data_IF_660820612775
#
_entry.id   IF_660820612775
#
_cell.length_a   1.000
_cell.length_b   1.000
_cell.length_c   1.000
_cell.angle_alpha   90.00
_cell.angle_beta   90.00
_cell.angle_gamma   90.00
#
_symmetry.space_group_name_H-M   'P 1'
#
loop_
_entity.id
_entity.type
_entity.pdbx_description
1 polymer ?
#
# COMPACT_ATOMS: atom_id res chain seq x y z
N UNK A 1 -8.90 21.90 -5.57
CA UNK A 1 -8.73 21.11 -4.45
C UNK A 1 -8.89 21.67 -2.54
N UNK A 2 -9.83 20.78 -1.87
CA UNK A 2 -9.42 21.17 -0.71
C UNK A 2 -8.40 20.17 0.00
N UNK A 3 -7.87 20.67 1.13
CA UNK A 3 -7.53 19.53 1.56
C UNK A 3 -8.11 19.75 3.10
N UNK A 4 -8.05 18.40 4.20
CA UNK A 4 -8.86 18.42 4.96
C UNK A 4 -7.59 17.57 5.50
N UNK A 5 -7.49 18.00 6.79
CA UNK A 5 -6.57 16.73 8.23
C UNK A 5 -7.21 16.63 9.31
N UNK A 6 -7.15 15.48 9.53
CA UNK A 6 -7.57 15.49 10.82
C UNK A 6 -6.98 14.39 11.88
N UNK A 7 -7.62 14.28 13.06
CA UNK A 7 -6.43 12.66 13.48
C UNK A 7 -7.41 11.73 14.46
N UNK A 8 -7.22 10.68 14.52
CA UNK A 8 -7.97 9.85 15.14
C UNK A 8 -7.27 8.75 16.35
N UNK A 9 -7.85 8.38 17.32
CA UNK A 9 -7.00 7.16 17.94
C UNK A 9 -6.76 5.86 17.56
N UNK A 10 -5.41 5.30 17.21
CA UNK A 10 -4.75 4.13 16.79
C UNK A 10 -5.68 3.18 17.44
N UNK A 11 -6.46 1.99 16.98
CA UNK A 11 -6.11 0.54 17.85
C UNK A 11 -5.00 0.13 18.48
N UNK A 12 -4.20 1.00 18.41
CA UNK A 12 -3.09 0.64 19.43
C UNK A 12 -3.57 1.13 20.96
N UNK A 13 -3.97 1.94 20.89
CA UNK A 13 -4.86 2.99 21.73
C UNK A 13 -3.78 3.89 22.36
N UNK A 14 -2.57 4.19 21.70
CA UNK A 14 -1.60 5.00 22.31
C UNK A 14 -1.30 6.34 21.17
N UNK A 15 -1.35 6.13 19.65
CA UNK A 15 -0.63 7.03 18.75
C UNK A 15 -2.27 7.41 18.07
N UNK A 16 -1.79 8.84 17.91
CA UNK A 16 -2.85 9.55 17.19
C UNK A 16 -3.01 9.41 15.31
N UNK A 17 -3.58 8.83 14.56
CA UNK A 17 -3.14 8.46 13.45
C UNK A 17 -3.68 10.00 12.82
N UNK A 18 -3.08 10.63 11.69
CA UNK A 18 -3.06 11.27 10.70
C UNK A 18 -3.56 10.85 9.40
N UNK A 19 -4.78 11.82 9.43
CA UNK A 19 -5.81 11.18 8.09
C UNK A 19 -5.87 12.44 7.31
N UNK A 20 -6.09 12.20 6.00
CA UNK A 20 -5.95 13.36 5.10
C UNK A 20 -7.16 13.09 4.09
N UNK A 21 -8.00 14.17 3.81
CA UNK A 21 -9.18 13.77 2.69
C UNK A 21 -8.56 15.50 1.67
N UNK A 22 -8.31 15.10 0.89
CA UNK A 22 -8.75 15.87 -0.52
C UNK A 22 -9.81 15.61 -0.72
N UNK A 23 -10.68 17.02 -0.71
CA UNK A 23 -12.05 16.97 -1.25
C UNK A 23 -12.46 17.81 -2.52
N UNK A 24 -12.81 17.51 -3.59
CA UNK A 24 -13.47 18.10 -4.84
C UNK A 24 -14.22 19.60 -4.67
N UNK A 25 -13.65 20.83 -5.00
CA UNK A 25 -14.14 22.06 -4.62
C UNK A 25 -15.39 22.35 -6.32
N UNK A 26 -16.65 22.57 -6.03
CA UNK A 26 -17.43 23.07 -6.89
C UNK A 26 -17.91 21.95 -8.17
N UNK A 27 -17.94 20.52 -7.56
CA UNK A 27 -18.08 19.17 -7.95
C UNK A 27 -19.27 18.75 -7.53
N UNK A 28 -19.68 17.41 -8.12
CA UNK A 28 -20.76 16.58 -7.70
C UNK A 28 -19.56 15.37 -7.48
N UNK A 29 -20.03 14.87 -6.30
CA UNK A 29 -18.63 13.63 -5.67
C UNK A 29 -19.25 12.16 -6.43
N UNK A 30 -18.23 11.87 -6.94
CA UNK A 30 -18.53 10.91 -8.07
C UNK A 30 -18.01 9.27 -7.06
N UNK A 31 -17.43 9.64 -6.22
CA UNK A 31 -16.72 8.57 -5.44
C UNK A 31 -15.59 8.76 -4.60
N UNK A 32 -15.35 7.62 -3.28
CA UNK A 32 -14.32 7.80 -2.76
C UNK A 32 -12.63 6.93 -3.67
N UNK A 33 -11.97 7.44 -2.94
CA UNK A 33 -10.90 6.39 -3.39
C UNK A 33 -9.98 6.73 -1.97
N UNK A 34 -10.05 5.51 -1.22
CA UNK A 34 -9.38 5.61 -0.40
C UNK A 34 -7.94 4.67 -0.24
N UNK A 35 -6.72 5.31 -0.07
CA UNK A 35 -5.24 4.84 -0.40
C UNK A 35 -4.32 4.59 0.83
N UNK A 36 -3.94 3.53 0.85
CA UNK A 36 -2.88 2.61 1.63
C UNK A 36 -1.71 2.87 1.26
N UNK A 37 -0.85 3.71 1.66
CA UNK A 37 0.49 4.11 1.22
C UNK A 37 1.44 2.95 1.56
N UNK A 38 2.74 2.73 0.59
CA UNK A 38 3.80 1.96 0.57
C UNK A 38 4.50 2.11 2.23
N UNK A 39 5.65 1.36 2.22
CA UNK A 39 6.91 1.38 4.09
C UNK A 39 7.93 2.75 3.06
N UNK A 40 8.16 2.89 4.19
CA UNK A 40 8.93 4.46 3.87
C UNK A 40 8.62 5.71 3.27
N UNK A 41 7.24 5.52 3.55
CA UNK A 41 6.51 6.96 2.81
C UNK A 41 4.96 7.15 3.71
N UNK A 42 4.72 8.37 3.02
CA UNK A 42 3.41 8.96 3.91
C UNK A 42 2.28 8.99 3.02
N UNK A 43 1.25 9.58 3.08
CA UNK A 43 -0.02 9.96 2.17
C UNK A 43 0.02 11.21 1.44
N UNK A 44 0.41 12.27 1.69
CA UNK A 44 0.84 13.47 1.10
C UNK A 44 1.56 13.53 -0.03
N UNK A 45 2.80 12.11 0.09
CA UNK A 45 3.06 11.74 -1.60
C UNK A 45 2.44 11.94 -2.99
N UNK A 46 0.86 11.62 -2.01
CA UNK A 46 -0.18 11.26 -3.36
C UNK A 46 -0.80 12.25 -3.62
N UNK A 47 -0.53 13.45 -3.22
CA UNK A 47 -1.11 14.67 -3.70
C UNK A 47 -1.55 15.05 -5.42
N UNK A 48 -0.33 14.47 -6.15
CA UNK A 48 -0.66 14.58 -7.59
C UNK A 48 -1.55 14.10 -8.50
N UNK A 49 -1.87 12.44 -7.42
CA UNK A 49 -2.91 11.69 -7.95
C UNK A 49 -4.08 12.22 -7.26
N UNK A 50 -4.45 12.74 -5.88
CA UNK A 50 -5.64 13.72 -5.50
C UNK A 50 -5.94 14.75 -6.34
N UNK A 51 -5.25 15.31 -6.35
CA UNK A 51 -5.78 16.41 -7.73
C UNK A 51 -5.89 16.02 -8.78
N UNK A 52 -5.95 15.20 -9.55
CA UNK A 52 -5.99 14.80 -10.88
C UNK A 52 -7.35 14.08 -10.35
N UNK A 53 -7.78 12.96 -9.14
CA UNK A 53 -9.24 12.14 -9.54
C UNK A 53 -9.84 13.79 -8.76
N UNK A 54 -9.59 14.63 -7.91
CA UNK A 54 -10.69 15.40 -7.68
C UNK A 54 -11.20 16.13 -8.45
N UNK A 55 -10.00 16.50 -9.48
CA UNK A 55 -10.88 17.22 -10.71
C UNK A 55 -11.62 16.52 -11.49
N UNK A 56 -12.06 15.17 -11.59
CA UNK A 56 -13.21 14.24 -11.65
C UNK A 56 -13.88 14.29 -11.01
N UNK A 57 -14.23 14.46 -10.06
CA UNK A 57 -15.06 14.96 -9.00
C UNK A 57 -15.31 13.47 -7.44
N UNK A 58 -13.48 12.79 -7.80
CA UNK A 58 -13.76 11.50 -6.33
C UNK A 58 -12.58 12.76 -5.32
N UNK A 59 -13.37 12.01 -4.17
CA UNK A 59 -13.14 12.13 -2.74
C UNK A 59 -11.76 11.78 -3.10
N UNK A 60 -10.39 11.75 -2.86
CA UNK A 60 -9.44 10.98 -2.39
C UNK A 60 -8.89 11.53 -1.02
N UNK A 61 -8.97 10.24 0.00
CA UNK A 61 -8.71 10.21 1.66
C UNK A 61 -7.28 8.87 1.61
N UNK A 62 -6.87 9.42 2.93
CA UNK A 62 -5.55 8.09 2.92
C UNK A 62 -5.40 8.78 4.74
N UNK A 63 -4.46 7.59 5.68
CA UNK A 63 -4.02 8.20 6.72
C UNK A 63 -2.45 7.55 6.12
N UNK A 64 -1.47 8.28 7.23
CA UNK A 64 -0.43 7.70 7.31
C UNK A 64 -0.75 6.85 8.22
N UNK A 65 0.42 5.43 7.90
CA UNK A 65 -0.30 4.44 8.55
C UNK A 65 0.94 4.47 9.69
N UNK A 66 0.51 3.78 10.78
CA UNK A 66 1.16 3.29 12.05
C UNK A 66 2.69 3.85 12.19
N UNK A 67 3.33 4.32 12.85
CA UNK A 67 4.96 4.50 12.54
C UNK A 67 5.23 5.31 11.37
N UNK A 68 4.35 5.72 10.63
CA UNK A 68 4.86 6.04 9.22
C UNK A 68 3.92 7.58 9.80
N UNK A 69 5.16 8.68 8.87
CA UNK A 69 4.67 10.26 8.46
C UNK A 69 4.67 10.75 9.41
N UNK A 70 3.66 11.67 9.91
CA UNK A 70 2.74 12.04 11.22
C UNK A 70 2.08 11.07 12.04
N UNK A 71 2.04 9.71 11.56
CA UNK A 71 1.38 8.85 12.56
C UNK A 71 2.32 8.27 13.82
N UNK A 72 3.45 9.38 13.77
CA UNK A 72 4.34 8.85 14.70
C UNK A 72 5.05 9.91 15.69
N UNK A 73 3.36 10.47 16.21
CA UNK A 73 3.44 10.89 17.47
C UNK A 73 3.40 10.22 18.54
N UNK A 74 3.83 11.18 19.95
CA UNK A 74 3.31 10.45 20.94
C UNK A 74 4.63 9.64 21.67
N UNK A 75 5.75 9.67 21.08
CA UNK A 75 7.12 9.72 21.34
C UNK A 75 7.51 8.28 20.27
N UNK A 76 6.35 7.74 19.16
CA UNK A 76 6.24 6.69 18.81
C UNK A 76 7.57 5.98 18.13
N UNK A 77 7.76 5.22 17.58
CA UNK A 77 9.26 4.69 17.15
C UNK A 77 8.68 4.85 15.50
N UNK A 78 9.68 5.53 15.01
CA UNK A 78 9.34 5.54 12.98
C UNK A 78 9.28 4.59 12.53
N UNK A 79 8.90 3.56 11.54
CA UNK A 79 9.09 2.45 10.74
C UNK A 79 8.88 1.12 11.95
N UNK A 80 8.06 0.92 12.57
CA UNK A 80 7.68 0.45 13.86
C UNK A 80 6.21 0.43 14.11
N UNK A 81 5.53 -0.76 13.39
CA UNK A 81 3.91 -0.77 13.85
C UNK A 81 3.23 -1.35 15.35
N UNK A 82 4.30 -1.87 16.21
CA UNK A 82 4.45 -2.35 17.11
C UNK A 82 4.92 -4.03 17.81
N UNK A 83 4.41 -4.21 18.81
CA UNK A 83 4.09 -5.81 19.57
C UNK A 83 3.78 -6.58 18.59
N UNK A 84 4.43 -7.93 18.61
CA UNK A 84 3.66 -8.76 17.42
C UNK A 84 2.22 -8.91 17.77
N UNK A 85 1.49 -8.51 16.48
CA UNK A 85 0.27 -8.75 15.81
C UNK A 85 0.24 -7.27 15.69
N UNK A 86 0.58 -6.60 15.31
CA UNK A 86 0.08 -4.80 15.19
C UNK A 86 0.37 -4.68 13.81
N UNK A 87 0.37 -6.04 12.79
CA UNK A 87 -0.49 -5.65 11.84
C UNK A 87 -2.29 -5.51 11.92
N UNK A 88 -2.71 -5.99 12.34
CA UNK A 88 -3.79 -6.15 12.83
C UNK A 88 -4.11 -4.44 13.20
N UNK A 89 -3.36 -3.55 13.86
CA UNK A 89 -3.68 -2.81 14.15
C UNK A 89 -4.13 -1.32 13.48
N UNK A 90 -3.23 -1.36 12.21
CA UNK A 90 -3.01 -1.03 11.19
C UNK A 90 -3.79 -1.63 10.41
N UNK A 91 -4.44 -2.10 9.93
CA UNK A 91 -5.61 -2.95 8.99
C UNK A 91 -7.21 -2.13 9.92
N UNK A 92 -6.89 -2.44 11.17
CA UNK A 92 -8.06 -1.47 11.79
C UNK A 92 -8.08 -0.21 11.46
N UNK A 93 -6.97 0.26 12.01
CA UNK A 93 -6.99 2.03 11.25
C UNK A 93 -7.46 2.09 10.31
N UNK A 94 -7.30 1.49 9.22
CA UNK A 94 -7.58 1.89 7.55
C UNK A 94 -9.43 1.49 7.71
N UNK A 95 -9.61 0.69 8.54
CA UNK A 95 -11.20 0.25 8.58
C UNK A 95 -11.82 1.69 9.91
N UNK A 96 -10.77 1.95 10.51
CA UNK A 96 -11.36 3.30 10.77
C UNK A 96 -11.58 4.43 10.14
N UNK A 97 -10.65 4.81 9.46
CA UNK A 97 -10.36 5.66 8.16
C UNK A 97 -11.70 5.37 7.04
N UNK A 98 -11.63 3.90 6.71
CA UNK A 98 -13.21 3.39 5.92
C UNK A 98 -14.56 3.83 6.51
N UNK A 99 -14.65 3.81 7.69
CA UNK A 99 -15.90 4.08 8.50
C UNK A 99 -16.14 5.81 8.51
N UNK A 100 -15.35 6.09 8.95
CA UNK A 100 -15.20 7.81 8.99
C UNK A 100 -15.53 8.49 7.44
N UNK A 101 -15.32 8.10 6.66
CA UNK A 101 -15.20 8.55 5.34
C UNK A 101 -16.70 8.27 4.88
N UNK A 102 -17.08 6.79 5.18
CA UNK A 102 -17.99 5.84 4.50
C UNK A 102 -19.72 6.53 5.18
N UNK A 103 -19.67 6.95 6.28
CA UNK A 103 -20.28 7.89 7.01
C UNK A 103 -20.93 9.10 6.39
N UNK A 104 -19.61 10.28 6.13
CA UNK A 104 -19.83 11.35 5.31
C UNK A 104 -20.41 11.24 3.73
N UNK A 105 -20.04 10.12 3.11
CA UNK A 105 -19.61 9.79 1.79
C UNK A 105 -20.79 8.61 1.73
N UNK A 106 -21.65 8.30 2.20
CA UNK A 106 -22.34 6.64 2.06
C UNK A 106 -22.97 6.85 1.07
N UNK A 107 -23.50 7.25 0.11
CA UNK A 107 -24.50 7.45 -0.87
C UNK A 107 -23.80 7.18 -2.47
N UNK A 108 -22.14 6.99 -2.07
CA UNK A 108 -20.93 7.09 -3.45
C UNK A 108 -20.43 6.03 -3.42
N UNK A 109 -20.13 5.21 -4.57
CA UNK A 109 -19.59 3.95 -4.49
C UNK A 109 -17.90 4.39 -4.29
N UNK A 110 -17.29 3.59 -3.39
CA UNK A 110 -16.27 3.59 -2.66
C UNK A 110 -15.10 2.46 -3.16
N UNK A 111 -14.04 2.69 -3.52
CA UNK A 111 -12.65 2.22 -3.88
C UNK A 111 -11.82 2.46 -3.30
N UNK A 112 -10.98 1.45 -3.26
CA UNK A 112 -9.28 1.09 -2.19
C UNK A 112 -8.58 1.01 -3.13
N UNK A 113 -7.51 2.02 -2.91
CA UNK A 113 -6.11 1.51 -3.54
C UNK A 113 -5.26 1.41 -2.21
N UNK A 114 -4.32 0.52 -2.83
CA UNK A 114 -3.08 0.20 -1.98
C UNK A 114 -1.76 -0.30 -2.94
N UNK A 115 -0.90 0.55 -2.65
CA UNK A 115 0.70 0.61 -3.15
C UNK A 115 1.70 -0.35 -1.93
N UNK A 116 2.38 -1.40 -2.57
CA UNK A 116 3.62 -1.94 -2.11
C UNK A 116 3.13 -2.75 -0.62
N UNK A 117 3.60 -1.99 0.43
CA UNK A 117 2.93 -2.51 1.64
C UNK A 117 1.41 -2.07 1.98
N UNK A 118 1.26 -1.45 1.69
CA UNK A 118 -0.35 -1.00 1.53
C UNK A 118 -1.34 -1.48 0.30
N UNK A 119 -0.67 -2.47 -0.11
CA UNK A 119 -0.84 -3.66 -0.97
C UNK A 119 -1.39 -4.61 -0.12
N UNK A 120 -0.75 -5.48 0.66
CA UNK A 120 -0.96 -6.47 1.62
C UNK A 120 -1.40 -6.25 2.60
N UNK A 121 -1.36 -4.69 3.18
CA UNK A 121 -3.11 -4.12 4.11
C UNK A 121 -4.20 -4.20 3.23
N UNK A 122 -4.09 -3.52 2.27
CA UNK A 122 -5.57 -3.91 1.60
C UNK A 122 -5.59 -5.46 1.42
N UNK A 123 -5.04 -6.16 0.88
CA UNK A 123 -5.60 -7.54 0.82
C UNK A 123 -6.01 -8.25 1.61
N UNK A 124 -5.80 -7.84 3.07
CA UNK A 124 -5.59 -8.63 4.18
C UNK A 124 -6.96 -7.65 4.78
N UNK A 125 -7.26 -6.26 4.79
CA UNK A 125 -8.93 -5.41 4.45
C UNK A 125 -9.81 -6.41 3.90
N UNK A 126 -9.08 -6.68 2.38
CA UNK A 126 -10.67 -7.22 1.56
C UNK A 126 -10.69 -8.65 2.29
N UNK A 127 -9.96 -9.19 2.64
CA UNK A 127 -10.60 -10.80 3.44
C UNK A 127 -11.22 -10.85 4.86
N UNK A 128 -10.63 -9.50 5.82
CA UNK A 128 -11.46 -9.49 6.66
C UNK A 128 -12.63 -8.61 6.54
N UNK A 129 -12.86 -7.89 5.54
CA UNK A 129 -14.54 -7.13 5.18
C UNK A 129 -14.45 -7.18 4.03
N UNK A 130 -15.08 -8.77 3.45
CA UNK A 130 -15.67 -9.16 1.88
C UNK A 130 -16.23 -8.03 1.52
N UNK A 131 -16.99 -7.37 1.76
CA UNK A 131 -18.55 -6.41 1.07
C UNK A 131 -18.45 -5.07 1.51
N UNK A 132 -17.12 -4.89 1.99
CA UNK A 132 -16.90 -3.19 2.39
C UNK A 132 -16.78 -1.91 1.01
N UNK A 133 -16.04 -2.28 0.08
CA UNK A 133 -15.72 -1.87 -1.08
C UNK A 133 -16.28 -2.47 -2.12
N UNK A 134 -16.48 -1.40 -3.17
CA UNK A 134 -17.38 -1.42 -4.50
C UNK A 134 -16.24 -1.70 -5.61
N UNK A 135 -14.71 -1.77 -5.53
CA UNK A 135 -13.72 -2.07 -6.34
C UNK A 135 -12.44 -1.58 -5.41
N UNK A 136 -11.08 -2.07 -5.77
CA UNK A 136 -9.82 -2.31 -5.21
C UNK A 136 -8.70 -2.26 -6.00
N UNK A 137 -7.89 -1.46 -5.98
CA UNK A 137 -6.79 -1.64 -6.87
C UNK A 137 -5.43 -2.03 -5.79
N UNK A 138 -4.74 -2.92 -6.83
CA UNK A 138 -3.86 -3.14 -5.75
C UNK A 138 -2.21 -2.83 -6.79
N UNK A 139 -1.75 -2.17 -6.35
CA UNK A 139 -0.31 -1.70 -6.94
C UNK A 139 0.69 -1.97 -6.51
N UNK A 140 2.20 -2.59 -7.40
CA UNK A 140 3.48 -2.83 -6.80
C UNK A 140 3.43 -4.36 -5.84
N UNK A 141 2.29 -5.10 -5.48
CA UNK A 141 1.99 -6.20 -5.34
C UNK A 141 2.91 -7.58 -5.19
N UNK A 142 3.61 -7.96 -4.21
CA UNK A 142 4.45 -9.19 -3.88
C UNK A 142 3.68 -10.78 -4.48
N UNK A 143 4.61 -11.49 -4.70
CA UNK A 143 4.17 -12.67 -4.26
C UNK A 143 5.40 -13.77 -3.59
N UNK A 144 5.34 -14.12 -2.26
CA UNK A 144 6.51 -15.23 -1.61
C UNK A 144 5.67 -16.20 -1.20
N UNK A 145 6.57 -17.62 -1.44
CA UNK A 145 6.19 -18.46 -0.50
C UNK A 145 5.92 -18.68 0.80
N UNK A 146 4.98 -18.94 1.12
CA UNK A 146 4.59 -19.06 2.99
C UNK A 146 5.62 -19.66 3.67
N UNK A 147 6.48 -20.83 3.05
CA UNK A 147 7.31 -21.29 4.20
C UNK A 147 8.77 -20.68 4.28
N UNK A 148 8.97 -19.75 3.50
CA UNK A 148 10.08 -18.82 3.03
C UNK A 148 9.96 -17.95 3.87
N UNK A 149 8.73 -17.23 3.91
CA UNK A 149 8.39 -16.14 4.71
C UNK A 149 8.65 -16.43 6.12
N UNK A 150 8.03 -17.87 6.80
CA UNK A 150 8.44 -17.98 8.02
C UNK A 150 9.66 -18.43 8.63
N UNK A 151 10.39 -18.52 7.66
CA UNK A 151 11.83 -18.67 7.61
C UNK A 151 12.85 -17.57 7.88
N UNK A 152 12.19 -16.62 7.00
CA UNK A 152 13.06 -15.45 7.31
C UNK A 152 12.58 -14.34 8.00
N UNK A 153 10.95 -14.60 9.25
CA UNK A 153 10.47 -14.47 10.10
C UNK A 153 11.44 -14.41 11.39
N UNK A 154 11.40 -15.54 10.96
CA UNK A 154 12.38 -16.34 12.50
C UNK A 154 13.73 -15.25 12.50
N UNK A 155 14.33 -15.24 11.46
CA UNK A 155 15.59 -14.06 11.51
C UNK A 155 14.99 -12.56 12.27
N UNK A 156 13.89 -11.93 11.57
CA UNK A 156 13.35 -11.06 12.70
C UNK A 156 13.25 -11.09 13.49
N UNK A 157 13.06 -12.11 14.28
CA UNK A 157 12.45 -12.35 15.84
C UNK A 157 13.59 -12.70 16.38
N UNK A 158 14.75 -13.29 15.77
CA UNK A 158 16.29 -13.49 16.40
C UNK A 158 16.88 -12.22 16.39
N UNK A 159 16.86 -11.10 15.25
CA UNK A 159 17.60 -10.36 15.37
C UNK A 159 17.02 -9.28 16.17
N UNK A 160 15.33 -9.21 16.51
CA UNK A 160 14.85 -8.08 17.37
C UNK A 160 15.12 -8.35 18.82
N UNK A 161 15.49 -9.76 19.19
CA UNK A 161 16.10 -10.56 20.49
C UNK A 161 17.24 -9.53 21.06
N UNK A 162 18.27 -9.19 19.72
CA UNK A 162 19.22 -8.85 19.95
C UNK A 162 19.77 -7.13 20.26
N UNK A 163 18.95 -6.94 19.45
CA UNK A 163 18.65 -4.89 18.98
C UNK A 163 17.34 -4.48 19.45
N UNK A 164 16.57 -5.18 20.20
CA UNK A 164 14.91 -4.62 19.58
C UNK A 164 14.38 -4.60 19.14
N UNK A 165 12.89 -4.66 19.08
CA UNK A 165 12.04 -4.46 17.93
C UNK A 165 11.64 -3.41 17.35
N UNK A 166 11.98 -2.34 18.01
CA UNK A 166 11.80 -0.73 17.45
C UNK A 166 13.42 -0.22 16.27
N UNK A 167 14.16 -1.56 16.44
CA UNK A 167 15.54 -1.13 15.44
C UNK A 167 15.68 -2.07 14.18
N UNK A 168 16.56 -1.67 13.93
CA UNK A 168 16.77 -2.43 12.50
C UNK A 168 17.97 -2.58 12.24
N UNK A 169 18.59 -4.13 12.06
CA UNK A 169 20.23 -4.51 11.55
C UNK A 169 20.30 -4.40 10.30
N UNK A 170 21.74 -5.20 10.06
CA UNK A 170 22.28 -4.83 8.83
C UNK A 170 21.62 -6.32 8.25
N UNK A 171 20.96 -7.31 8.37
CA UNK A 171 20.42 -8.36 8.09
C UNK A 171 19.01 -8.03 7.63
N UNK A 172 18.72 -7.14 8.52
CA UNK A 172 16.98 -6.67 8.27
C UNK A 172 17.05 -5.97 6.61
N UNK A 173 18.24 -4.82 6.75
CA UNK A 173 18.17 -4.32 5.47
C UNK A 173 18.42 -5.23 4.49
N UNK A 174 19.51 -6.02 4.18
CA UNK A 174 19.72 -7.09 2.96
C UNK A 174 18.55 -7.80 2.93
N UNK A 175 17.30 -8.49 4.10
CA UNK A 175 16.38 -9.06 3.44
C UNK A 175 15.46 -8.28 2.74
N UNK A 176 15.35 -6.71 3.57
CA UNK A 176 14.26 -5.78 2.79
C UNK A 176 14.50 -5.29 1.42
N UNK A 177 15.88 -4.68 1.30
CA UNK A 177 16.06 -3.77 0.39
C UNK A 177 17.04 -4.07 -0.60
N UNK A 178 18.40 -4.75 0.36
CA UNK A 178 19.15 -5.00 -0.09
C UNK A 178 19.55 -6.63 -1.76
N UNK A 179 18.46 -6.32 -2.55
CA UNK A 179 18.77 -7.29 -3.48
C UNK A 179 18.32 -6.37 -4.64
N UNK A 180 17.00 -5.73 -4.26
CA UNK A 180 16.11 -4.89 -5.63
C UNK A 180 17.02 -3.72 -6.23
N UNK A 181 17.99 -3.79 -6.06
CA UNK A 181 18.94 -2.09 -6.77
C UNK A 181 19.93 -3.25 -8.04
N UNK A 182 20.14 -4.85 -7.52
CA UNK A 182 21.06 -5.36 -8.23
C UNK A 182 20.72 -5.90 -9.56
N UNK A 183 19.71 -5.58 -10.32
CA UNK A 183 19.57 -5.35 -11.44
C UNK A 183 19.71 -4.08 -12.38
N UNK A 184 19.64 -3.03 -11.65
CA UNK A 184 19.84 -1.65 -12.00
C UNK A 184 21.42 -1.04 -11.62
N UNK A 185 22.09 -2.48 -11.66
CA UNK A 185 23.53 -1.79 -11.39
C UNK A 185 24.22 -1.45 -13.68
N UNK A 186 25.11 -0.04 -13.15
CA UNK A 186 25.52 0.65 -11.92
C UNK A 186 24.48 1.65 -11.51
N UNK A 187 23.98 1.54 -10.02
CA UNK A 187 23.60 2.42 -9.33
C UNK A 187 23.89 3.61 -8.75
N UNK A 188 23.12 4.42 -9.31
CA UNK A 188 23.22 5.70 -8.91
C UNK A 188 22.58 5.85 -7.23
N UNK A 189 22.03 5.57 -6.72
CA UNK A 189 21.49 5.47 -5.52
C UNK A 189 20.97 3.86 -4.89
N UNK A 190 21.08 4.05 -3.86
CA UNK A 190 19.97 2.87 -2.81
C UNK A 190 18.72 2.37 -3.40
N UNK A 191 18.35 3.57 -4.08
CA UNK A 191 16.14 3.32 -4.65
C UNK A 191 16.19 3.41 -5.92
N UNK A 192 17.34 3.26 -7.04
CA UNK A 192 16.99 3.30 -8.37
C UNK A 192 15.88 2.09 -8.48
N UNK A 193 16.02 0.90 -7.81
CA UNK A 193 15.25 -0.28 -8.53
C UNK A 193 13.22 0.53 -7.93
N UNK A 194 13.21 1.83 -7.63
CA UNK A 194 12.02 2.48 -7.01
C UNK A 194 11.31 3.26 -8.24
N UNK A 195 12.08 4.29 -8.97
CA UNK A 195 11.54 5.30 -9.92
C UNK A 195 12.46 5.20 -10.70
N UNK A 196 12.10 5.41 -12.61
CA UNK A 196 12.54 5.74 -13.24
C UNK A 196 13.15 7.51 -13.60
N UNK A 197 12.05 8.41 -12.96
CA UNK A 197 12.07 9.81 -12.97
C UNK A 197 12.94 9.99 -11.86
N UNK A 198 14.38 10.09 -12.06
CA UNK A 198 15.10 11.04 -11.20
C UNK A 198 14.71 12.46 -10.45
N UNK A 199 14.22 13.38 -10.87
CA UNK A 199 12.83 13.81 -10.13
C UNK A 199 12.60 13.32 -8.71
N UNK A 200 11.25 12.27 -9.37
CA UNK A 200 10.58 12.45 -8.60
C UNK A 200 11.29 10.98 -6.91
N UNK A 201 12.47 10.32 -8.03
CA UNK A 201 13.22 9.95 -6.65
C UNK A 201 14.23 10.78 -5.67
N UNK A 202 14.53 12.22 -6.45
CA UNK A 202 15.23 12.91 -5.72
C UNK A 202 14.19 13.59 -4.01
N UNK A 203 13.09 13.86 -4.84
CA UNK A 203 12.49 14.08 -3.85
C UNK A 203 12.03 13.36 -2.94
N UNK A 204 11.75 12.26 -3.36
CA UNK A 204 11.28 10.84 -2.10
C UNK A 204 12.63 10.70 -1.51
N UNK A 205 13.76 10.77 -1.74
CA UNK A 205 15.48 10.42 -0.98
C UNK A 205 15.15 11.76 0.09
N UNK A 206 15.00 13.23 -0.25
CA UNK A 206 14.97 14.24 0.58
C UNK A 206 13.92 14.53 1.29
N UNK A 207 12.53 13.90 1.21
CA UNK A 207 11.70 13.75 2.13
C UNK A 207 11.49 13.77 3.84
N UNK A 208 11.41 14.56 4.16
CA UNK A 208 11.88 14.63 5.62
C UNK A 208 10.88 13.94 6.66
N UNK A 209 9.44 12.91 6.03
CA UNK A 209 8.96 12.32 6.90
C UNK A 209 8.78 11.01 6.56
N UNK A 210 9.96 10.92 5.32
CA UNK A 210 9.84 9.05 4.91
C UNK A 210 10.66 8.71 5.91
N UNK A 211 9.97 7.14 6.25
CA UNK A 211 11.50 6.33 6.80
C UNK A 211 12.33 5.95 6.33
N UNK A 212 13.76 5.49 6.86
CA UNK A 212 14.90 5.18 6.58
C UNK A 212 14.99 3.64 5.75
N UNK A 213 14.57 2.93 6.92
CA UNK A 213 14.97 1.61 7.03
C UNK A 213 13.63 1.05 7.85
N UNK A 214 13.53 -0.20 7.71
CA UNK A 214 12.19 -1.28 8.71
C UNK A 214 12.69 -1.56 9.61
N UNK A 215 12.28 -1.59 10.85
CA UNK A 215 12.42 -2.17 12.01
C UNK A 215 12.70 -3.72 11.77
N UNK A 216 13.15 -4.59 12.92
CA UNK A 216 12.74 -5.92 12.76
C UNK A 216 11.64 -6.50 13.05
N UNK A 217 10.36 -5.21 14.41
CA UNK A 217 9.05 -5.59 14.23
C UNK A 217 8.74 -5.24 13.21
N UNK A 218 8.95 -4.11 12.32
CA UNK A 218 7.35 -3.87 11.18
C UNK A 218 8.36 -5.27 10.37
N UNK A 219 9.32 -5.15 9.96
CA UNK A 219 9.54 -6.85 8.95
C UNK A 219 8.88 -8.02 9.21
N UNK A 220 8.89 -8.40 11.10
CA UNK A 220 8.44 -9.88 11.26
C UNK A 220 6.71 -9.58 11.19
N UNK A 221 6.06 -8.33 11.00
CA UNK A 221 4.80 -8.07 10.99
C UNK A 221 4.59 -7.88 9.60
N UNK A 222 5.39 -7.57 8.57
CA UNK A 222 5.00 -7.73 6.94
C UNK A 222 5.17 -9.26 6.70
N UNK A 223 5.88 -9.79 7.10
CA UNK A 223 5.98 -11.41 6.59
C UNK A 223 4.57 -11.88 7.01
N UNK A 224 4.42 -11.73 8.76
CA UNK A 224 3.01 -12.29 8.92
C UNK A 224 1.47 -11.68 8.28
N UNK A 225 1.56 -10.64 7.23
CA UNK A 225 1.05 -10.10 6.65
C UNK A 225 0.53 -10.69 5.67
N UNK A 226 2.01 -10.85 4.61
CA UNK A 226 2.17 -11.57 3.52
C UNK A 226 2.02 -13.23 3.35
N UNK A 227 2.14 -14.08 4.85
CA UNK A 227 1.78 -15.06 4.95
C UNK A 227 0.14 -14.87 4.75
N UNK A 228 -0.55 -14.59 5.36
CA UNK A 228 -2.15 -14.38 5.40
C UNK A 228 -2.52 -13.97 4.19
N UNK A 229 -2.19 -13.15 3.36
CA UNK A 229 -2.75 -12.90 2.22
C UNK A 229 -2.31 -13.84 1.07
N UNK A 230 -1.18 -14.67 1.34
CA UNK A 230 -0.92 -15.88 0.69
C UNK A 230 -1.77 -16.89 0.55
N UNK A 231 -2.55 -17.32 2.02
CA UNK A 231 -3.13 -18.81 1.88
C UNK A 231 -4.89 -18.46 1.48
N UNK A 232 -4.39 -19.79 1.05
CA UNK A 232 -6.13 -19.78 0.08
C UNK A 232 -7.36 -20.15 1.26
N UNK A 233 -7.08 -20.33 2.17
CA UNK A 233 -8.22 -20.40 2.90
C UNK A 233 -8.49 -18.94 3.51
N UNK A 234 -7.82 -18.20 3.71
CA UNK A 234 -7.97 -16.78 3.48
C UNK A 234 -8.72 -15.59 2.35
N UNK A 235 -8.30 -16.14 1.75
CA UNK A 235 -8.46 -15.64 -0.19
C UNK A 235 -9.78 -16.03 -0.13
N UNK A 236 -10.21 -17.69 0.15
CA UNK A 236 -11.40 -17.60 -0.47
C UNK A 236 -12.80 -16.76 0.92
N UNK A 237 -12.16 -16.40 1.44
CA UNK A 237 -13.50 -15.16 2.31
C UNK A 237 -13.48 -13.65 2.00
N UNK A 238 -12.61 -14.17 0.64
CA UNK A 238 -13.01 -12.59 -0.31
C UNK A 238 -14.30 -12.99 -0.84
N UNK A 239 -14.59 -11.51 -1.28
CA UNK A 239 -16.24 -11.38 -2.25
C UNK A 239 -15.28 -11.91 -3.49
N UNK A 240 -15.97 -12.52 -3.84
CA UNK A 240 -16.03 -13.02 -5.98
C UNK A 240 -16.15 -12.17 -6.88
N UNK A 241 -17.14 -11.79 -6.60
CA UNK A 241 -17.51 -10.55 -7.49
C UNK A 241 -17.21 -9.03 -7.28
N UNK A 242 -16.30 -8.72 -6.58
CA UNK A 242 -15.89 -7.44 -6.10
C UNK A 242 -14.79 -7.36 -7.26
N UNK A 243 -15.14 -6.47 -8.07
CA UNK A 243 -13.57 -5.90 -9.45
C UNK A 243 -12.59 -5.71 -8.42
N UNK A 244 -11.32 -6.20 -8.89
CA UNK A 244 -10.27 -6.22 -8.82
C UNK A 244 -9.02 -5.78 -10.18
N UNK A 245 -8.52 -4.50 -9.93
CA UNK A 245 -7.04 -4.21 -10.62
C UNK A 245 -5.96 -4.69 -10.05
N UNK A 246 -4.98 -5.41 -10.86
CA UNK A 246 -3.68 -5.38 -10.69
C UNK A 246 -2.84 -4.95 -11.29
N UNK A 247 -1.69 -3.61 -11.15
CA UNK A 247 -1.06 -2.70 -11.73
C UNK A 247 0.53 -3.03 -11.17
N UNK A 248 1.19 -3.31 -11.73
CA UNK A 248 2.67 -2.98 -11.58
C UNK A 248 3.59 -2.71 -13.06
N UNK A 249 4.92 -2.20 -12.40
CA UNK A 249 5.72 -1.94 -13.42
C UNK A 249 6.67 -3.63 -14.21
N UNK A 250 6.69 -3.40 -15.75
CA UNK A 250 7.50 -4.67 -15.62
C UNK A 250 9.17 -4.79 -15.31
N UNK A 251 9.60 -3.92 -14.53
CA UNK A 251 10.86 -3.81 -14.33
C UNK A 251 10.81 -3.62 -12.55
N UNK A 252 9.81 -4.23 -11.65
CA UNK A 252 9.07 -3.82 -10.62
C UNK A 252 9.88 -4.96 -9.59
N UNK A 253 10.76 -4.75 -9.00
CA UNK A 253 11.93 -6.07 -8.62
C UNK A 253 10.94 -6.34 -7.18
N UNK A 254 9.91 -5.99 -6.39
CA UNK A 254 9.10 -6.69 -5.20
C UNK A 254 8.76 -7.46 -6.05
N UNK A 255 7.62 -7.14 -6.79
CA UNK A 255 6.95 -8.04 -7.62
C UNK A 255 7.39 -9.01 -9.02
N UNK A 256 9.10 -9.38 -8.49
CA UNK A 256 10.03 -10.06 -9.44
C UNK A 256 9.30 -9.90 -10.78
N UNK A 257 9.55 -8.53 -10.98
CA UNK A 257 9.36 -8.53 -12.37
C UNK A 257 8.20 -8.92 -13.31
N UNK A 258 7.09 -8.66 -12.75
CA UNK A 258 5.55 -8.60 -12.99
C UNK A 258 5.19 -10.14 -12.78
N UNK A 259 5.87 -10.98 -12.48
CA UNK A 259 5.55 -12.52 -12.47
C UNK A 259 5.09 -12.78 -11.02
N UNK A 260 4.99 -12.16 -10.37
CA UNK A 260 4.49 -11.63 -8.87
C UNK A 260 2.91 -11.88 -9.25
N UNK A 261 2.65 -10.10 -10.02
CA UNK A 261 0.98 -10.13 -10.23
C UNK A 261 0.36 -11.06 -10.90
N UNK A 262 1.32 -11.89 -12.30
CA UNK A 262 0.24 -13.27 -12.89
C UNK A 262 -0.07 -14.26 -11.74
N UNK A 263 0.63 -14.45 -11.05
CA UNK A 263 1.05 -15.38 -10.28
C UNK A 263 -0.59 -15.16 -9.40
N UNK A 264 -0.53 -13.78 -8.61
CA UNK A 264 -1.70 -13.75 -7.75
C UNK A 264 -2.75 -13.58 -8.97
N UNK A 265 -3.35 -13.10 -10.11
CA UNK A 265 -4.21 -12.79 -11.07
C UNK A 265 -4.77 -14.75 -11.10
N UNK A 266 -3.71 -15.50 -11.94
CA UNK A 266 -3.92 -17.34 -11.66
C UNK A 266 -4.18 -17.61 -9.96
N UNK A 267 -3.93 -17.42 -9.12
CA UNK A 267 -4.42 -17.96 -7.65
C UNK A 267 -5.59 -17.42 -7.50
N UNK A 268 -6.07 -16.18 -8.18
CA UNK A 268 -7.31 -15.75 -7.44
C UNK A 268 -8.16 -15.91 -8.59
N UNK A 269 -8.21 -16.05 -9.75
CA UNK A 269 -9.24 -16.64 -10.80
C UNK A 269 -9.06 -18.16 -10.94
N UNK A 270 -8.28 -18.76 -10.29
CA UNK A 270 -8.16 -20.33 -9.57
C UNK A 270 -9.15 -20.48 -8.61
N UNK A 271 -9.13 -19.58 -7.14
CA UNK A 271 -10.11 -19.04 -6.36
C UNK A 271 -11.51 -18.70 -6.70
N UNK A 272 -11.54 -18.54 -7.56
CA UNK A 272 -13.14 -17.98 -8.28
C UNK A 272 -13.40 -16.46 -7.97
N UNK A 273 -12.18 -15.63 -7.72
CA UNK A 273 -12.42 -14.36 -8.38
C UNK A 273 -12.88 -14.27 -9.48
N UNK A 274 -13.97 -13.14 -9.26
CA UNK A 274 -14.99 -13.34 -11.16
C UNK A 274 -13.97 -12.22 -11.91
N UNK A 275 -13.98 -11.39 -11.33
CA UNK A 275 -13.75 -10.03 -11.62
C UNK A 275 -12.48 -9.22 -11.58
N UNK A 276 -11.27 -9.47 -12.13
CA UNK A 276 -9.70 -9.32 -11.99
C UNK A 276 -9.20 -9.47 -13.24
N UNK A 277 -8.81 -8.28 -13.29
CA UNK A 277 -7.76 -7.78 -14.35
C UNK A 277 -6.61 -7.31 -14.19
N UNK A 278 -5.33 -7.56 -14.91
CA UNK A 278 -4.05 -6.91 -14.02
C UNK A 278 -3.67 -6.11 -15.45
N UNK A 279 -2.75 -4.96 -15.68
CA UNK A 279 -1.73 -4.85 -16.36
C UNK A 279 -0.34 -4.33 -15.85
N UNK A 280 0.28 -4.89 -16.79
CA UNK A 280 1.98 -4.06 -16.38
C UNK A 280 2.55 -2.99 -17.36
N UNK A 281 2.98 -2.05 -16.88
CA UNK A 281 3.69 -0.80 -17.90
C UNK A 281 5.18 -1.35 -18.01
N UNK A 282 5.28 -1.13 -19.49
CA UNK A 282 6.90 -1.67 -20.03
C UNK A 282 7.70 -0.75 -19.44
N UNK A 283 8.67 -1.35 -19.16
CA UNK A 283 9.86 -0.71 -18.32
C UNK A 283 9.78 0.21 -17.30
N UNK A 284 8.87 0.30 -16.53
CA UNK A 284 8.30 1.02 -15.58
C UNK A 284 8.73 -0.02 -13.83
N UNK A 285 8.96 0.63 -13.19
CA UNK A 285 10.24 -0.37 -11.60
C UNK A 285 8.52 -0.09 -11.25
N UNK A 286 9.27 -0.15 -9.57
CA UNK A 286 8.22 -0.31 -8.29
C UNK A 286 6.95 0.74 -8.11
N UNK A 287 7.25 2.12 -8.05
CA UNK A 287 6.63 2.99 -7.80
C UNK A 287 5.95 4.10 -9.06
N UNK A 288 5.12 3.18 -9.82
CA UNK A 288 4.28 3.73 -11.28
C UNK A 288 3.34 4.89 -10.58
N UNK A 289 2.73 5.27 -10.09
CA UNK A 289 2.09 6.35 -9.65
C UNK A 289 2.73 7.40 -9.32
N UNK A 290 4.55 7.56 -9.40
CA UNK A 290 5.13 8.60 -9.23
C UNK A 290 6.24 9.06 -10.64
N UNK A 291 5.93 7.86 -11.65
CA UNK A 291 7.07 7.99 -12.82
C UNK A 291 6.73 9.51 -13.39
N UNK A 292 7.15 9.73 -14.55
CA UNK A 292 7.38 11.26 -15.21
C UNK A 292 5.85 10.91 -16.45
N UNK A 293 5.60 9.55 -16.75
CA UNK A 293 4.45 9.45 -16.95
C UNK A 293 3.19 8.82 -16.67
N UNK A 294 3.28 9.48 -15.32
CA UNK A 294 1.97 8.92 -14.40
C UNK A 294 0.90 9.20 -15.04
N UNK A 295 0.50 9.96 -16.11
CA UNK A 295 -1.04 10.37 -16.18
C UNK A 295 -1.37 9.23 -16.92
N UNK A 296 -0.06 8.51 -17.66
CA UNK A 296 -0.98 6.99 -18.26
C UNK A 296 -1.64 6.15 -17.45
N UNK A 297 -1.04 6.19 -16.14
CA UNK A 297 -1.36 5.38 -15.38
C UNK A 297 -2.71 5.78 -14.68
N UNK A 298 -2.97 6.71 -14.28
CA UNK A 298 -4.09 7.70 -13.92
C UNK A 298 -5.10 7.87 -14.59
N UNK A 299 -4.84 7.88 -16.17
CA UNK A 299 -5.90 7.40 -17.25
C UNK A 299 -6.47 6.09 -16.87
N UNK A 300 -5.39 5.13 -16.84
CA UNK A 300 -5.97 3.68 -17.19
C UNK A 300 -7.24 3.37 -15.73
N UNK A 301 -6.38 4.07 -14.80
CA UNK A 301 -7.31 3.55 -13.55
C UNK A 301 -8.44 4.52 -13.46
N UNK A 302 -8.71 5.42 -14.01
CA UNK A 302 -9.83 6.44 -13.94
C UNK A 302 -10.46 5.55 -14.98
N UNK A 303 -10.47 5.40 -15.99
CA UNK A 303 -11.27 4.36 -16.82
C UNK A 303 -11.61 3.50 -16.40
N UNK A 304 -10.69 2.51 -15.84
CA UNK A 304 -11.42 1.22 -15.20
C UNK A 304 -12.29 1.44 -13.96
N UNK A 305 -12.27 2.32 -12.90
CA UNK A 305 -12.95 3.17 -11.83
C UNK A 305 -14.59 3.36 -12.96
N UNK A 306 -14.47 4.08 -13.85
CA UNK A 306 -15.97 4.44 -14.47
C UNK A 306 -16.43 3.41 -14.84
N UNK A 307 -15.67 2.62 -15.20
CA UNK A 307 -16.31 1.40 -16.30
C UNK A 307 -16.80 0.19 -15.05
N UNK A 308 -16.35 0.26 -13.68
CA UNK A 308 -16.56 -0.32 -12.73
C UNK A 308 -18.16 0.11 -11.91
N UNK A 309 -18.07 1.25 -11.65
CA UNK A 309 -19.04 2.03 -10.88
C UNK A 309 -20.66 2.26 -12.01
N UNK A 310 -20.24 3.05 -12.79
CA UNK A 310 -21.36 3.11 -13.92
C UNK A 310 -22.09 2.05 -14.36
N UNK A 311 -22.03 0.50 -13.53
CA UNK A 311 -22.96 -0.15 -13.76
C UNK A 311 -23.65 -0.46 -12.56
#
# INVERSE_FOLDING_TARGET
>A
MKINEEYFLSNDKSTNIHMVSFIPEEKEVLGVIQISHGVTEHIMRYTDFAEYFTDLGFIVVGIDLLGHGLSTNNGRKQMYFGPTGSWNYVVEDINTCFKITKERYSKVPYIMLGFSLGSFLLRTFLIKYPNSVDASIIIGTGYTNPLLLKLVKQVAIKESRVSGEEYTTKKIKDLTFGTYNKKFAPNKTDYDWLLLSEYSLNNYIKDPLRGKYISCGLFREMCDGMIYTGLNKNINRMNKYMPILLLSGSNDSVGNCGKSIIKIYKKYKKLGIKDISYKLYNNLRHDILHEDDRLIIYNDIKDWILNKINK
#
